data_IF_697236949287
#
_entry.id   IF_697236949287
#
_cell.length_a   1.000
_cell.length_b   1.000
_cell.length_c   1.000
_cell.angle_alpha   90.00
_cell.angle_beta   90.00
_cell.angle_gamma   90.00
#
_symmetry.space_group_name_H-M   'P 1'
#
loop_
_entity.id
_entity.type
_entity.pdbx_description
1 polymer ?
#
# COMPACT_ATOMS: atom_id res chain seq x y z
N UNK A 1 8.02 1.52 -27.25
CA UNK A 1 9.00 1.51 -26.62
C UNK A 1 9.27 2.62 -25.05
N UNK A 2 9.44 3.76 -25.66
CA UNK A 2 9.12 5.16 -24.43
C UNK A 2 8.21 5.15 -23.51
N UNK A 3 6.91 4.77 -24.69
CA UNK A 3 5.79 4.86 -24.04
C UNK A 3 5.30 3.74 -22.71
N UNK A 4 5.78 2.85 -23.69
CA UNK A 4 4.97 1.41 -22.35
C UNK A 4 6.02 1.82 -21.05
N UNK A 5 7.52 2.04 -21.58
CA UNK A 5 8.00 2.37 -20.10
C UNK A 5 7.68 3.29 -18.54
N UNK A 6 7.02 4.24 -19.63
CA UNK A 6 6.16 5.14 -18.66
C UNK A 6 4.86 4.93 -18.27
N UNK A 7 3.99 3.77 -18.69
CA UNK A 7 2.98 3.49 -18.40
C UNK A 7 3.17 2.49 -17.55
N UNK A 8 4.44 1.58 -17.35
CA UNK A 8 4.90 0.76 -16.45
C UNK A 8 5.18 1.37 -15.06
N UNK A 9 6.11 2.32 -15.45
CA UNK A 9 6.48 3.10 -14.63
C UNK A 9 5.44 3.70 -13.54
N UNK A 10 4.28 4.60 -14.34
CA UNK A 10 2.76 4.95 -13.43
C UNK A 10 2.25 3.80 -12.94
N UNK A 11 2.35 2.68 -13.52
CA UNK A 11 1.68 1.49 -12.93
C UNK A 11 2.19 0.80 -11.69
N UNK A 12 3.78 1.27 -11.41
CA UNK A 12 4.27 1.03 -10.28
C UNK A 12 4.51 2.35 -9.02
N UNK A 13 3.81 3.32 -9.86
CA UNK A 13 4.27 4.55 -8.69
C UNK A 13 2.66 4.23 -8.16
N UNK A 14 1.05 4.00 -8.10
CA UNK A 14 0.10 3.37 -7.70
C UNK A 14 0.67 2.42 -6.69
N UNK A 15 1.62 1.57 -7.05
CA UNK A 15 2.35 0.57 -5.74
C UNK A 15 3.10 1.09 -4.56
N UNK A 16 3.58 2.49 -4.80
CA UNK A 16 4.73 2.85 -3.34
C UNK A 16 3.87 3.66 -2.88
N UNK A 17 3.83 3.60 -1.36
CA UNK A 17 3.08 4.18 -0.71
C UNK A 17 3.78 4.28 0.56
N UNK A 18 4.08 5.39 1.44
CA UNK A 18 4.13 5.64 2.81
C UNK A 18 2.53 5.43 3.98
N UNK A 19 2.03 5.23 3.31
CA UNK A 19 0.52 5.18 4.12
C UNK A 19 0.80 3.97 5.28
N UNK A 20 1.00 3.67 6.56
CA UNK A 20 0.81 2.72 7.52
C UNK A 20 0.05 1.73 7.66
N UNK A 21 -1.61 2.60 7.20
CA UNK A 21 -1.67 1.54 6.69
C UNK A 21 -2.47 0.52 5.56
N UNK A 22 -1.97 1.15 4.30
CA UNK A 22 -1.99 0.39 3.58
C UNK A 22 -0.72 -0.48 3.10
N UNK A 23 0.41 -0.28 3.27
CA UNK A 23 1.70 -0.84 2.95
C UNK A 23 1.89 -2.50 2.98
N UNK A 24 2.09 -3.14 2.89
CA UNK A 24 2.35 -4.39 2.79
C UNK A 24 3.76 -5.21 3.01
N UNK A 25 4.41 -4.44 2.65
CA UNK A 25 6.03 -4.60 2.96
C UNK A 25 6.62 -3.63 3.11
N UNK A 26 8.03 -3.47 3.22
CA UNK A 26 9.16 -2.63 3.74
C UNK A 26 10.38 -3.44 2.74
N UNK A 27 10.94 -2.13 1.95
CA UNK A 27 12.16 -2.52 1.02
C UNK A 27 12.69 -0.97 0.96
N UNK A 28 14.15 -1.22 0.80
CA UNK A 28 14.69 -0.62 0.31
C UNK A 28 15.15 -0.78 -1.28
N UNK A 29 15.01 0.07 -2.18
CA UNK A 29 14.92 0.39 -3.39
C UNK A 29 16.29 0.57 -3.58
N UNK A 30 17.29 0.95 -3.37
CA UNK A 30 18.72 1.08 -3.52
C UNK A 30 18.84 -0.66 -3.95
N UNK A 31 18.40 -1.85 -2.98
CA UNK A 31 18.65 -3.00 -3.04
C UNK A 31 18.16 -3.53 -3.96
N UNK A 32 16.71 -3.40 -4.54
CA UNK A 32 16.31 -4.38 -5.06
C UNK A 32 15.96 -3.67 -6.15
N UNK A 33 16.25 -2.43 -6.86
CA UNK A 33 16.39 -2.23 -8.39
C UNK A 33 17.53 -2.98 -8.93
N UNK A 34 18.74 -3.45 -7.87
CA UNK A 34 19.95 -3.83 -8.02
C UNK A 34 19.98 -5.56 -8.01
N UNK A 35 19.23 -6.24 -8.42
CA UNK A 35 18.38 -7.78 -8.28
C UNK A 35 19.11 -8.10 -9.90
N UNK A 36 20.15 -7.96 -10.38
CA UNK A 36 19.99 -8.56 -12.03
C UNK A 36 19.59 -9.39 -12.19
N UNK A 37 19.97 -10.75 -11.19
CA UNK A 37 19.82 -11.97 -11.64
C UNK A 37 18.42 -12.16 -11.91
N UNK A 38 17.05 -11.71 -11.32
CA UNK A 38 15.84 -11.55 -11.70
C UNK A 38 15.42 -11.50 -13.08
N UNK A 39 16.03 -10.11 -13.64
CA UNK A 39 15.47 -9.83 -15.17
C UNK A 39 16.79 -10.10 -16.16
N UNK A 40 17.99 -10.26 -15.62
CA UNK A 40 19.43 -10.36 -16.26
C UNK A 40 19.84 -8.96 -16.99
N UNK A 41 19.31 -7.98 -16.79
CA UNK A 41 18.84 -6.59 -17.32
C UNK A 41 20.14 -5.43 -16.86
N UNK A 42 20.12 -4.44 -16.83
CA UNK A 42 20.90 -3.60 -16.48
C UNK A 42 21.38 -3.24 -15.28
N UNK A 43 22.59 -2.43 -14.81
CA UNK A 43 22.83 -2.73 -13.27
C UNK A 43 22.01 -1.88 -12.41
N UNK A 44 21.04 -1.29 -12.49
CA UNK A 44 19.79 -0.92 -11.92
C UNK A 44 18.91 -0.69 -12.71
N UNK A 45 17.47 -1.02 -12.22
CA UNK A 45 16.52 -0.92 -13.07
C UNK A 45 14.89 -0.73 -12.11
N UNK A 46 14.08 -0.08 -12.71
CA UNK A 46 12.86 0.24 -11.44
C UNK A 46 11.83 -0.60 -11.82
N UNK A 47 11.56 -1.53 -13.21
CA UNK A 47 11.03 -2.73 -13.41
C UNK A 47 10.92 -3.63 -12.49
N UNK A 48 12.62 -3.37 -11.83
CA UNK A 48 12.30 -5.14 -10.91
C UNK A 48 11.28 -4.73 -9.53
N UNK A 49 11.66 -3.55 -9.07
CA UNK A 49 10.13 -3.38 -8.11
C UNK A 49 8.93 -3.94 -8.69
N UNK A 50 8.57 -3.53 -10.03
CA UNK A 50 7.10 -3.96 -10.16
C UNK A 50 7.14 -5.48 -10.61
N UNK A 51 8.43 -6.41 -10.66
CA UNK A 51 8.28 -7.72 -10.45
C UNK A 51 8.24 -8.23 -9.59
N UNK A 52 8.95 -7.55 -8.08
CA UNK A 52 8.93 -7.61 -6.75
C UNK A 52 7.35 -7.56 -6.24
N UNK A 53 6.97 -6.50 -6.70
CA UNK A 53 5.44 -6.11 -6.32
C UNK A 53 4.06 -7.05 -6.75
N UNK A 54 4.53 -7.68 -8.11
CA UNK A 54 3.70 -8.86 -9.07
C UNK A 54 3.85 -10.11 -7.82
N UNK A 55 5.66 -10.37 -7.36
CA UNK A 55 5.33 -11.59 -6.78
C UNK A 55 4.94 -11.47 -5.67
N UNK A 56 4.73 -10.37 -4.57
CA UNK A 56 4.17 -10.31 -3.50
C UNK A 56 2.29 -9.98 -3.99
N UNK A 57 1.75 -9.72 -4.64
CA UNK A 57 0.37 -10.46 -5.27
C UNK A 57 0.11 -11.20 -5.85
N UNK A 58 1.27 -12.37 -5.71
CA UNK A 58 0.74 -13.67 -5.42
C UNK A 58 0.88 -14.60 -4.44
N UNK A 59 1.64 -13.80 -3.46
CA UNK A 59 2.00 -14.62 -2.32
C UNK A 59 0.57 -14.02 -1.17
N UNK A 60 0.05 -12.78 -1.73
CA UNK A 60 -0.87 -12.26 -0.44
C UNK A 60 -2.29 -12.51 -1.30
N UNK A 61 -2.37 -13.04 -2.75
CA UNK A 61 -3.58 -13.23 -3.37
C UNK A 61 -4.32 -11.50 -3.54
N UNK A 62 -3.50 -10.59 -3.77
CA UNK A 62 -3.73 -9.48 -4.22
C UNK A 62 -3.67 -8.78 -5.50
N UNK A 63 -4.59 -8.23 -5.73
CA UNK A 63 -4.07 -7.32 -6.75
C UNK A 63 -3.45 -6.05 -6.88
N UNK A 64 -3.91 -5.31 -5.94
CA UNK A 64 -3.34 -3.84 -5.79
C UNK A 64 -1.99 -3.59 -4.29
N UNK A 65 -1.11 -4.61 -4.01
CA UNK A 65 -0.47 -4.84 -3.31
C UNK A 65 0.65 -3.26 -3.26
N UNK A 66 0.83 -2.86 -2.45
CA UNK A 66 1.36 -1.41 -1.91
C UNK A 66 2.51 -1.87 -0.99
N UNK A 67 3.70 -1.12 -1.36
CA UNK A 67 5.11 -1.32 -0.73
C UNK A 67 5.53 -0.13 -0.16
N UNK A 68 6.21 0.07 1.18
CA UNK A 68 6.64 1.18 1.90
C UNK A 68 8.44 1.11 1.41
N UNK A 69 8.47 2.07 0.23
CA UNK A 69 9.63 1.86 0.04
C UNK A 69 10.95 3.17 0.77
N UNK A 70 11.69 2.39 1.00
CA UNK A 70 12.92 3.37 1.85
C UNK A 70 14.46 3.86 0.41
N UNK A 71 14.78 5.13 0.50
CA UNK A 71 15.35 5.51 -0.56
C UNK A 71 16.74 6.00 0.13
N UNK A 72 17.70 6.20 -0.39
CA UNK A 72 18.63 6.87 -0.42
C UNK A 72 19.54 8.05 -1.32
N UNK A 73 19.41 9.10 -0.82
CA UNK A 73 19.02 10.57 -1.51
C UNK A 73 19.71 10.41 -2.71
N UNK A 74 21.09 9.79 -2.68
CA UNK A 74 21.90 9.17 -3.39
C UNK A 74 21.30 8.79 -4.97
N UNK A 75 20.47 8.20 -4.68
CA UNK A 75 19.86 7.10 -6.21
C UNK A 75 18.94 8.25 -7.11
N UNK A 76 18.73 9.36 -6.58
CA UNK A 76 17.94 10.77 -6.88
C UNK A 76 19.38 10.97 -8.42
N UNK A 77 20.59 10.79 -8.10
CA UNK A 77 21.36 11.46 -9.17
C UNK A 77 22.13 9.87 -9.47
N UNK A 78 21.61 8.78 -9.25
CA UNK A 78 22.62 7.51 -9.67
C UNK A 78 22.95 7.49 -11.52
N UNK A 79 23.48 7.07 -11.66
CA UNK A 79 24.15 6.99 -13.53
C UNK A 79 23.48 5.45 -13.85
N UNK A 80 23.45 4.66 -12.90
CA UNK A 80 23.08 3.10 -13.25
C UNK A 80 21.53 3.09 -13.89
N UNK A 81 20.61 4.26 -13.27
CA UNK A 81 19.10 4.56 -13.81
C UNK A 81 19.34 5.37 -15.01
N UNK A 82 18.08 5.38 -15.40
CA UNK A 82 17.97 6.09 -16.51
C UNK A 82 17.07 7.38 -16.33
N UNK A 83 17.47 8.30 -16.97
CA UNK A 83 17.02 9.81 -16.97
C UNK A 83 15.79 9.83 -16.54
N UNK A 84 14.83 9.40 -17.56
CA UNK A 84 13.05 8.58 -16.97
C UNK A 84 13.36 8.13 -15.56
N UNK A 85 14.00 7.13 -15.39
CA UNK A 85 13.54 6.82 -14.05
C UNK A 85 14.16 7.49 -12.73
N UNK A 86 15.12 7.93 -12.98
CA UNK A 86 15.57 9.33 -11.63
C UNK A 86 14.58 10.18 -11.96
N UNK A 87 14.10 11.12 -13.01
CA UNK A 87 12.94 11.58 -12.79
C UNK A 87 11.63 11.19 -11.39
N UNK A 88 11.31 9.93 -12.69
CA UNK A 88 10.25 9.29 -11.67
C UNK A 88 10.49 8.86 -9.79
N UNK A 89 11.43 8.64 -9.66
CA UNK A 89 11.83 8.66 -8.00
C UNK A 89 12.00 9.91 -7.53
N UNK A 90 12.01 10.90 -8.63
CA UNK A 90 11.97 12.13 -7.84
C UNK A 90 10.82 12.93 -7.27
N UNK A 91 9.81 12.56 -8.64
CA UNK A 91 8.58 12.81 -8.50
C UNK A 91 7.96 12.08 -7.31
N UNK A 92 8.29 10.46 -6.98
CA UNK A 92 7.72 9.92 -5.56
C UNK A 92 7.93 10.58 -4.41
N UNK A 93 9.59 11.40 -4.60
CA UNK A 93 9.92 11.74 -3.08
C UNK A 93 9.49 12.97 -2.62
N UNK A 94 9.62 14.06 -3.84
CA UNK A 94 8.20 14.92 -3.87
C UNK A 94 6.97 14.88 -3.46
N UNK A 95 6.28 13.88 -3.78
CA UNK A 95 4.75 13.44 -3.54
C UNK A 95 4.76 12.69 -1.97
N UNK A 96 5.63 12.32 -1.92
CA UNK A 96 5.72 11.57 -0.78
C UNK A 96 5.68 10.07 -0.61
N UNK A 97 5.54 9.82 -1.82
CA UNK A 97 5.30 8.18 -2.28
C UNK A 97 6.28 7.44 -1.83
N UNK A 98 7.64 7.96 -1.15
CA UNK A 98 8.50 7.20 -0.63
C UNK A 98 9.64 8.09 0.18
N UNK A 99 10.05 7.07 1.15
CA UNK A 99 11.05 7.96 2.21
C UNK A 99 12.33 7.72 2.04
N UNK A 100 12.96 9.39 1.63
CA UNK A 100 13.96 9.58 1.21
C UNK A 100 14.96 10.15 2.16
N UNK A 101 15.96 9.58 2.64
CA UNK A 101 17.34 10.02 3.25
C UNK A 101 18.31 9.57 3.25
N UNK A 102 19.20 10.82 4.03
CA UNK A 102 21.05 10.92 3.48
C UNK A 102 21.56 9.50 3.83
N UNK A 103 21.35 9.15 5.38
CA UNK A 103 21.71 7.57 5.39
C UNK A 103 20.48 6.93 5.79
N UNK A 104 20.16 5.84 4.82
CA UNK A 104 18.82 5.18 5.55
C UNK A 104 19.44 4.12 6.81
N UNK A 105 20.38 3.64 7.05
CA UNK A 105 20.93 2.98 8.15
C UNK A 105 20.05 1.54 8.47
N UNK A 106 19.82 1.61 9.58
CA UNK A 106 18.36 0.68 9.93
C UNK A 106 17.01 1.31 9.78
N UNK A 107 16.84 2.28 8.98
CA UNK A 107 15.03 2.91 8.80
C UNK A 107 14.33 1.50 8.21
N UNK A 108 14.88 0.94 7.36
CA UNK A 108 13.85 -0.15 6.53
C UNK A 108 13.12 -1.18 8.12
N UNK A 109 14.07 -1.37 8.74
CA UNK A 109 13.78 -2.41 9.79
C UNK A 109 12.98 -1.63 11.10
N UNK A 110 13.13 -0.60 11.13
CA UNK A 110 12.29 0.26 11.96
C UNK A 110 10.74 0.48 11.44
N UNK A 111 11.00 1.20 10.27
CA UNK A 111 9.62 0.96 9.97
C UNK A 111 8.87 -0.38 9.58
N UNK A 112 9.11 -1.34 9.89
CA UNK A 112 8.96 -2.54 9.69
C UNK A 112 8.51 -3.34 10.92
N UNK A 113 9.53 -2.63 12.24
CA UNK A 113 9.08 -2.90 13.75
C UNK A 113 7.60 -1.92 14.03
N UNK A 114 8.25 -0.77 13.46
CA UNK A 114 6.95 0.24 13.96
C UNK A 114 5.63 -0.07 13.16
N UNK A 115 5.64 -1.30 11.84
CA UNK A 115 4.64 -1.02 11.39
C UNK A 115 3.84 -2.66 11.46
N UNK A 116 4.62 -3.37 11.70
CA UNK A 116 4.85 -4.61 11.36
C UNK A 116 4.29 -5.38 10.04
N UNK A 117 5.13 -4.81 9.22
CA UNK A 117 5.28 -5.36 7.93
C UNK A 117 6.76 -6.48 7.98
N UNK A 118 6.09 -7.20 7.28
CA UNK A 118 7.34 -8.14 6.47
C UNK A 118 8.75 -7.17 5.49
N UNK A 119 9.80 -7.36 5.70
CA UNK A 119 10.87 -6.63 4.82
C UNK A 119 11.42 -7.80 3.59
N UNK A 120 11.73 -6.98 2.63
CA UNK A 120 11.77 -8.01 1.20
C UNK A 120 13.20 -7.58 1.06
N UNK A 121 14.06 -8.32 1.75
CA UNK A 121 15.91 -8.03 1.24
C UNK A 121 16.44 -9.13 1.24
N UNK A 122 17.62 -9.16 0.90
CA UNK A 122 18.48 -10.21 0.40
C UNK A 122 19.94 -9.84 1.63
N UNK A 123 19.38 -9.04 2.45
CA UNK A 123 20.79 -8.74 3.52
C UNK A 123 20.02 -9.24 5.05
N UNK A 124 21.38 -9.77 5.48
CA UNK A 124 20.55 -10.78 6.38
C UNK A 124 21.01 -10.68 7.81
N UNK A 125 20.98 -8.90 7.86
CA UNK A 125 21.28 -8.20 9.52
C UNK A 125 22.08 -8.69 10.27
N UNK A 126 22.58 -9.74 10.22
CA UNK A 126 22.93 -10.61 11.16
C UNK A 126 23.43 -9.54 12.73
N UNK A 127 24.31 -8.56 12.29
CA UNK A 127 24.09 -7.53 13.36
C UNK A 127 23.56 -6.82 14.30
N UNK A 128 22.16 -7.18 13.74
CA UNK A 128 21.05 -6.03 14.13
C UNK A 128 19.78 -6.60 14.97
N UNK A 129 20.09 -7.97 15.18
CA UNK A 129 19.33 -9.14 16.44
C UNK A 129 19.02 -8.21 17.52
N UNK A 130 20.54 -7.48 18.08
CA UNK A 130 19.85 -7.35 19.37
C UNK A 130 19.04 -6.25 19.54
N UNK A 131 18.98 -5.20 18.23
CA UNK A 131 18.33 -4.07 18.45
C UNK A 131 16.95 -4.45 17.68
N UNK A 132 16.66 -5.66 16.85
CA UNK A 132 15.79 -5.78 16.53
C UNK A 132 15.28 -7.61 16.83
N UNK A 133 15.22 -7.93 17.78
CA UNK A 133 14.63 -9.14 17.79
C UNK A 133 13.30 -9.76 17.42
N UNK A 134 12.53 -9.12 16.67
CA UNK A 134 11.57 -9.56 15.72
C UNK A 134 12.28 -10.20 14.55
N UNK A 135 13.80 -10.28 13.87
CA UNK A 135 14.11 -10.74 12.81
C UNK A 135 14.38 -12.26 12.98
N UNK A 136 14.18 -12.62 14.05
CA UNK A 136 14.42 -14.23 14.28
C UNK A 136 13.44 -14.91 15.16
N UNK A 137 12.62 -13.96 15.93
CA UNK A 137 11.69 -14.08 16.53
C UNK A 137 10.09 -14.67 15.80
N UNK A 138 9.77 -14.13 14.55
CA UNK A 138 8.96 -13.77 13.93
C UNK A 138 9.18 -14.70 12.13
N UNK A 139 9.05 -15.56 12.20
CA UNK A 139 9.35 -16.32 10.80
C UNK A 139 8.69 -15.49 9.61
N UNK A 140 9.07 -15.55 8.70
CA UNK A 140 7.85 -15.19 7.34
C UNK A 140 8.33 -13.21 7.49
N UNK A 141 9.00 -12.72 8.24
CA UNK A 141 8.89 -11.00 8.94
C UNK A 141 10.59 -11.05 8.09
N UNK A 142 10.94 -11.71 7.44
CA UNK A 142 12.70 -11.25 6.18
C UNK A 142 12.53 -12.14 5.26
N UNK A 143 12.23 -11.95 3.82
CA UNK A 143 12.14 -12.80 2.79
C UNK A 143 13.03 -12.25 1.77
N UNK A 144 13.57 -12.97 1.25
CA UNK A 144 14.38 -12.49 0.06
C UNK A 144 13.72 -12.78 -1.55
N UNK A 145 13.86 -11.87 -2.46
CA UNK A 145 13.24 -12.15 -3.59
C UNK A 145 14.21 -12.90 -4.52
N UNK A 146 13.75 -13.57 -5.08
CA UNK A 146 14.89 -14.20 -5.60
C UNK A 146 14.42 -14.84 -6.97
N UNK A 147 15.22 -14.83 -8.42
CA UNK A 147 14.69 -15.60 -9.44
C UNK A 147 13.37 -16.89 -9.33
N UNK A 148 13.17 -17.08 -9.95
CA UNK A 148 12.06 -18.03 -10.18
C UNK A 148 11.51 -18.72 -11.55
N UNK A 149 11.08 -19.86 -11.58
CA UNK A 149 9.89 -19.70 -12.75
C UNK A 149 8.53 -19.30 -12.82
N UNK A 150 8.19 -18.37 -13.77
CA UNK A 150 7.74 -17.01 -14.02
C UNK A 150 8.02 -15.98 -13.11
N UNK A 151 8.68 -15.69 -12.73
CA UNK A 151 8.94 -14.48 -12.28
C UNK A 151 9.43 -14.53 -10.82
N UNK A 152 9.66 -13.64 -9.64
CA UNK A 152 10.51 -13.38 -8.84
C UNK A 152 9.54 -14.66 -7.39
N UNK A 153 10.27 -15.31 -6.86
CA UNK A 153 9.68 -16.12 -5.72
C UNK A 153 10.10 -15.59 -4.31
N UNK A 154 9.75 -15.98 -3.30
CA UNK A 154 10.45 -15.53 -2.07
C UNK A 154 10.70 -16.51 -1.67
N UNK A 155 12.02 -16.68 -0.90
CA UNK A 155 12.61 -17.43 0.27
C UNK A 155 13.20 -16.88 1.59
N UNK A 156 12.79 -17.97 2.69
CA UNK A 156 13.31 -17.44 3.99
C UNK A 156 14.47 -17.01 3.91
N UNK A 157 14.76 -15.96 4.53
CA UNK A 157 16.21 -15.65 4.49
C UNK A 157 16.69 -14.86 6.15
N UNK A 158 15.79 -14.73 6.66
CA UNK A 158 16.08 -14.54 8.10
C UNK A 158 14.67 -14.92 8.90
N UNK A 159 15.18 -16.07 10.43
CA UNK A 159 13.95 -16.51 10.99
C UNK A 159 13.48 -17.77 10.23
N UNK A 160 13.70 -17.97 9.15
CA UNK A 160 12.72 -18.95 8.39
C UNK A 160 11.36 -18.66 7.82
N UNK A 161 10.42 -19.32 7.09
CA UNK A 161 8.95 -19.27 6.64
C UNK A 161 9.35 -18.58 5.18
N UNK A 162 9.01 -19.13 4.44
CA UNK A 162 8.93 -18.74 2.52
C UNK A 162 8.32 -17.63 2.02
N UNK A 163 6.99 -17.33 2.95
CA UNK A 163 5.86 -16.45 2.37
C UNK A 163 6.11 -15.33 3.36
N UNK A 164 5.76 -13.62 2.58
CA UNK A 164 6.02 -12.79 3.72
C UNK A 164 4.63 -12.61 4.42
N UNK A 165 5.10 -12.97 5.80
CA UNK A 165 3.78 -12.45 6.96
C UNK A 165 3.78 -11.23 7.66
N UNK A 166 2.62 -10.38 7.83
CA UNK A 166 2.42 -9.51 8.99
C UNK A 166 2.54 -9.80 10.26
N UNK A 167 3.51 -9.21 11.14
CA UNK A 167 3.05 -9.29 12.38
C UNK A 167 2.89 -8.13 13.59
N UNK A 168 3.36 -8.35 14.65
CA UNK A 168 2.77 -7.57 15.86
C UNK A 168 3.53 -5.91 15.39
N UNK A 169 2.88 -4.93 15.66
CA UNK A 169 3.54 -3.77 15.43
C UNK A 169 3.85 -3.70 16.67
N UNK A 170 5.23 -3.00 16.79
CA UNK A 170 5.39 -2.70 18.23
C UNK A 170 5.11 -2.14 19.41
N UNK A 171 4.94 -2.01 20.40
CA UNK A 171 4.42 -1.16 21.45
C UNK A 171 5.24 0.49 21.30
N UNK A 172 6.25 0.61 20.75
CA UNK A 172 6.53 2.27 20.28
C UNK A 172 5.65 2.34 19.10
N UNK A 173 5.24 1.62 18.05
CA UNK A 173 4.52 1.50 16.76
C UNK A 173 3.24 2.59 17.26
N UNK A 174 2.69 1.65 18.26
CA UNK A 174 1.37 1.71 18.48
C UNK A 174 1.26 3.64 18.90
N UNK A 175 1.92 3.60 19.80
CA UNK A 175 2.33 4.77 20.66
C UNK A 175 2.30 6.07 19.63
N UNK A 176 3.39 5.71 18.53
CA UNK A 176 3.78 6.83 17.55
C UNK A 176 2.52 7.46 16.04
N UNK A 177 2.10 6.21 16.15
CA UNK A 177 0.56 6.03 15.19
C UNK A 177 -0.32 6.52 15.60
N UNK A 178 -0.72 6.76 16.89
CA UNK A 178 -1.64 7.00 17.68
C UNK A 178 -1.74 8.95 17.82
N UNK A 179 -0.57 9.13 17.09
CA UNK A 179 -0.35 10.85 17.43
C UNK A 179 -0.30 11.47 15.82
N UNK A 180 -0.43 12.80 15.16
CA UNK A 180 0.01 13.45 14.47
C UNK A 180 0.96 13.94 14.79
N UNK A 181 2.32 14.22 13.91
CA UNK A 181 3.45 14.63 13.95
C UNK A 181 3.26 16.18 12.93
N UNK A 182 3.99 17.32 13.41
CA UNK A 182 4.47 18.74 12.30
C UNK A 182 5.75 18.56 12.41
N UNK A 183 6.33 18.43 10.93
CA UNK A 183 7.88 19.00 10.86
C UNK A 183 7.87 20.54 11.16
N UNK A 184 8.53 21.38 10.93
CA UNK A 184 8.93 22.51 11.04
C UNK A 184 9.21 23.47 9.99
N UNK A 185 10.23 22.37 9.25
CA UNK A 185 10.70 22.89 7.66
C UNK A 185 9.14 22.80 6.62
N UNK A 186 8.73 24.21 6.30
CA UNK A 186 7.90 24.12 5.16
C UNK A 186 7.99 23.42 3.53
N UNK A 187 6.91 22.80 3.49
CA UNK A 187 6.74 22.07 2.73
C UNK A 187 6.79 20.29 2.53
N UNK A 188 7.36 19.99 3.87
CA UNK A 188 7.48 18.93 4.31
C UNK A 188 6.18 17.85 3.82
N UNK A 189 7.03 16.91 2.66
CA UNK A 189 6.02 15.78 2.00
C UNK A 189 5.45 14.72 3.12
N UNK A 190 6.28 14.48 4.35
CA UNK A 190 5.65 13.44 4.82
C UNK A 190 4.79 14.29 6.61
N UNK A 191 5.20 15.38 6.42
CA UNK A 191 5.15 15.79 7.76
C UNK A 191 4.59 17.19 7.59
N UNK A 192 4.12 18.07 6.84
CA UNK A 192 3.74 19.33 7.13
C UNK A 192 2.06 18.91 6.73
N UNK A 193 2.07 20.63 7.09
CA UNK A 193 0.43 21.02 6.96
C UNK A 193 -0.28 20.99 5.85
N UNK A 194 -0.48 20.25 4.78
CA UNK A 194 -0.87 20.03 3.69
C UNK A 194 0.55 21.25 2.89
N UNK A 195 0.27 20.56 1.47
CA UNK A 195 1.06 21.01 0.62
C UNK A 195 2.42 21.45 0.53
N UNK A 196 3.08 20.69 -0.94
CA UNK A 196 4.60 20.27 -0.76
C UNK A 196 5.02 21.46 -1.04
N UNK A 197 6.47 22.24 -0.79
CA UNK A 197 7.10 23.50 -0.85
C UNK A 197 7.70 23.77 -2.26
N UNK A 198 7.82 22.61 -3.09
CA UNK A 198 8.04 22.47 -4.09
C UNK A 198 8.13 23.36 -5.27
N UNK A 199 9.06 23.72 -6.35
CA UNK A 199 8.54 24.74 -7.96
C UNK A 199 7.82 24.25 -8.04
N UNK A 200 7.33 22.81 -8.00
CA UNK A 200 6.56 22.15 -8.33
C UNK A 200 4.88 22.06 -7.74
N UNK A 201 4.81 22.30 -6.85
CA UNK A 201 3.48 22.53 -5.59
C UNK A 201 2.40 22.37 -6.52
N UNK A 202 2.60 23.58 -7.20
CA UNK A 202 1.18 24.33 -7.52
C UNK A 202 0.71 22.94 -9.18
N UNK A 203 1.23 22.29 -9.56
CA UNK A 203 1.48 21.18 -10.71
C UNK A 203 1.25 19.46 -9.95
N UNK A 204 1.65 19.45 -8.96
CA UNK A 204 1.06 18.12 -8.37
C UNK A 204 0.16 18.45 -7.44
N UNK A 205 -1.03 18.47 -7.79
CA UNK A 205 -2.61 18.69 -7.54
C UNK A 205 -2.09 18.01 -5.66
N UNK A 206 -2.43 19.43 -5.32
CA UNK A 206 -1.76 18.96 -4.06
C UNK A 206 -2.81 17.89 -3.30
N UNK A 207 -2.02 16.61 -3.13
CA UNK A 207 -3.22 15.76 -2.66
C UNK A 207 -3.05 15.96 -1.05
N UNK A 208 -3.90 16.50 -0.69
CA UNK A 208 -4.41 16.75 0.77
C UNK A 208 -4.29 15.47 1.60
N UNK A 209 -3.67 14.92 1.68
CA UNK A 209 -2.97 13.75 2.78
C UNK A 209 -3.50 13.37 3.63
N UNK A 210 -4.85 12.67 3.80
CA UNK A 210 -5.29 11.93 5.08
C UNK A 210 -4.44 12.20 6.05
N UNK A 211 -4.56 12.75 7.10
CA UNK A 211 -3.77 12.87 8.77
C UNK A 211 -3.60 11.49 8.51
N UNK A 212 -4.48 10.42 8.81
CA UNK A 212 -4.98 9.42 9.05
C UNK A 212 -3.06 8.23 8.06
N UNK A 213 -3.09 8.81 6.94
CA UNK A 213 -1.77 8.05 6.00
C UNK A 213 -0.29 8.64 6.36
N UNK A 214 -0.40 9.48 7.28
CA UNK A 214 1.15 10.42 7.71
C UNK A 214 2.09 8.54 8.58
N UNK A 215 3.63 8.39 7.82
CA UNK A 215 4.11 7.73 8.29
C UNK A 215 4.41 7.36 9.76
N UNK A 216 5.19 6.84 10.26
CA UNK A 216 6.17 6.79 11.32
C UNK A 216 7.03 7.58 11.09
N UNK A 217 7.12 8.33 12.27
CA UNK A 217 8.12 8.91 12.63
C UNK A 217 9.75 7.87 12.56
N UNK A 218 10.38 8.84 12.68
CA UNK A 218 12.17 8.17 12.68
C UNK A 218 12.47 8.33 14.32
N UNK A 219 13.04 7.19 14.71
CA UNK A 219 13.66 7.75 16.61
C UNK A 219 15.17 8.07 16.12
N UNK A 220 15.39 8.97 16.41
CA UNK A 220 16.76 9.17 16.48
C UNK A 220 16.93 9.04 18.39
N UNK A 221 17.75 8.27 18.91
CA UNK A 221 17.83 8.70 20.39
C UNK A 221 16.20 8.25 21.36
N UNK A 222 15.05 7.89 20.55
CA UNK A 222 14.37 7.83 20.93
C UNK A 222 13.27 9.16 20.58
N UNK A 223 14.00 10.24 20.41
CA UNK A 223 12.57 11.47 19.51
C UNK A 223 11.98 10.86 18.37
N UNK A 224 11.14 11.56 18.35
CA UNK A 224 10.57 11.45 17.09
C UNK A 224 11.49 12.75 16.43
N UNK A 225 11.47 12.18 14.99
CA UNK A 225 12.55 12.96 14.20
C UNK A 225 11.85 12.95 12.91
N UNK A 226 12.04 13.93 11.84
CA UNK A 226 11.79 14.30 10.52
C UNK A 226 13.07 13.16 9.41
N UNK A 227 12.54 12.28 8.80
CA UNK A 227 13.29 11.58 8.17
C UNK A 227 13.70 11.93 6.97
N UNK A 228 12.89 13.20 6.24
CA UNK A 228 13.83 13.48 5.20
C UNK A 228 14.78 14.90 5.96
N UNK A 229 14.57 15.24 6.88
CA UNK A 229 14.95 16.71 7.39
C UNK A 229 15.76 16.66 8.40
N UNK A 230 15.46 15.31 9.17
CA UNK A 230 16.47 15.29 10.39
C UNK A 230 16.23 16.38 11.65
N UNK A 231 15.29 16.73 11.72
CA UNK A 231 14.39 17.96 12.40
C UNK A 231 13.61 17.26 13.36
N UNK A 232 14.07 17.23 14.87
CA UNK A 232 12.48 16.82 15.87
C UNK A 232 11.45 17.36 15.03
N UNK A 233 10.13 16.53 15.51
CA UNK A 233 8.70 16.65 14.78
C UNK A 233 8.19 17.51 16.05
N UNK A 234 7.15 18.55 15.76
CA UNK A 234 5.94 18.62 17.23
C UNK A 234 4.94 17.44 17.11
N UNK A 235 4.60 17.42 18.58
CA UNK A 235 3.51 16.47 18.49
C UNK A 235 2.30 17.33 18.17
N UNK A 236 1.53 17.09 16.91
CA UNK A 236 0.25 17.96 16.45
C UNK A 236 -0.67 17.05 17.20
N UNK A 237 -1.39 16.33 18.30
CA UNK A 237 -2.34 15.78 18.77
C UNK A 237 -3.02 14.22 18.49
N UNK A 238 -3.67 14.00 18.69
CA UNK A 238 -4.34 12.52 18.53
C UNK A 238 -4.45 12.68 16.83
N UNK A 239 -3.90 11.01 16.22
CA UNK A 239 -4.31 11.14 14.86
C UNK A 239 -5.68 10.71 14.78
N UNK A 240 -6.30 11.42 14.28
CA UNK A 240 -8.16 10.98 13.67
C UNK A 240 -7.77 9.25 13.09
N UNK A 241 -8.74 8.58 13.58
CA UNK A 241 -9.34 7.19 13.63
C UNK A 241 -9.35 6.80 12.39
N UNK A 242 -8.51 5.76 12.46
CA UNK A 242 -9.24 5.15 10.73
C UNK A 242 -9.01 3.43 10.65
N UNK A 243 -10.14 3.30 9.62
CA UNK A 243 -10.12 1.93 9.18
C UNK A 243 -9.80 1.34 8.35
N UNK A 244 -9.17 0.02 7.82
CA UNK A 244 -9.03 -0.27 6.21
C UNK A 244 -10.36 -1.40 5.61
N UNK A 245 -10.65 -0.87 4.61
CA UNK A 245 -11.55 -1.68 4.25
C UNK A 245 -11.42 -1.85 2.67
N UNK A 246 -11.51 -3.11 2.31
CA UNK A 246 -11.08 -3.98 1.03
C UNK A 246 -12.38 -4.24 -0.04
N UNK A 247 -12.20 -3.90 -1.01
CA UNK A 247 -13.07 -4.39 -2.17
C UNK A 247 -12.76 -5.74 -2.89
N UNK A 248 -13.71 -6.73 -2.79
CA UNK A 248 -13.74 -8.13 -3.51
C UNK A 248 -14.13 -7.94 -4.64
N UNK A 249 -13.91 -8.81 -5.53
CA UNK A 249 -14.34 -8.97 -7.03
C UNK A 249 -14.37 -10.66 -7.26
N UNK A 250 -15.18 -11.30 -7.45
CA UNK A 250 -15.10 -12.78 -7.76
C UNK A 250 -14.30 -13.57 -6.69
N UNK A 251 -14.09 -12.92 -5.51
CA UNK A 251 -13.89 -13.15 -4.55
C UNK A 251 -11.92 -12.91 -4.06
N UNK A 252 -11.47 -12.21 -5.25
CA UNK A 252 -10.54 -11.60 -5.08
C UNK A 252 -10.29 -10.20 -4.51
N UNK A 253 -9.37 -10.24 -3.23
CA UNK A 253 -8.95 -8.49 -3.51
C UNK A 253 -8.13 -7.68 -4.47
N UNK A 254 -9.57 -6.56 -4.89
CA UNK A 254 -9.03 -5.80 -6.26
C UNK A 254 -7.93 -4.81 -5.79
N UNK A 255 -8.78 -3.93 -4.08
CA UNK A 255 -7.99 -3.00 -3.66
C UNK A 255 -8.08 -3.00 -2.29
N UNK A 256 -7.18 -1.86 -1.37
CA UNK A 256 -7.81 -1.64 -0.06
C UNK A 256 -8.14 0.06 -0.04
N UNK A 257 -8.63 0.01 0.93
CA UNK A 257 -8.66 2.29 0.88
C UNK A 257 -9.12 2.04 2.62
N UNK A 258 -8.30 3.56 2.77
CA UNK A 258 -8.49 4.01 4.38
C UNK A 258 -9.72 4.35 4.11
N UNK A 259 -10.33 4.57 5.15
CA UNK A 259 -11.75 5.39 5.56
C UNK A 259 -11.33 5.99 7.09
N UNK A 260 -11.25 7.25 7.11
CA UNK A 260 -10.92 8.05 8.77
C UNK A 260 -12.19 8.83 9.01
N UNK A 261 -12.44 9.25 9.87
CA UNK A 261 -13.48 9.96 10.56
C UNK A 261 -13.61 11.40 10.48
N UNK A 262 -12.44 11.51 9.58
CA UNK A 262 -12.67 13.19 8.79
C UNK A 262 -12.94 13.20 7.01
N UNK A 263 -12.66 11.94 7.04
CA UNK A 263 -12.73 11.65 5.37
C UNK A 263 -13.68 10.77 4.72
N UNK A 264 -14.92 10.73 4.73
CA UNK A 264 -16.10 9.18 4.36
C UNK A 264 -15.86 9.16 2.82
N UNK A 265 -15.92 7.88 2.41
CA UNK A 265 -15.71 7.44 1.10
C UNK A 265 -16.96 6.54 0.56
N UNK A 266 -17.07 7.23 -1.08
CA UNK A 266 -18.09 6.95 -1.60
C UNK A 266 -17.77 5.66 -2.51
N UNK A 267 -18.13 4.64 -2.79
CA UNK A 267 -17.72 3.58 -3.72
C UNK A 267 -18.43 3.28 -4.49
N UNK A 268 -18.73 2.72 -5.96
CA UNK A 268 -19.11 2.24 -6.92
C UNK A 268 -18.36 2.33 -8.19
N UNK A 269 -19.54 2.40 -9.37
CA UNK A 269 -18.80 2.46 -10.65
C UNK A 269 -17.91 3.22 -11.41
N UNK A 270 -18.16 4.41 -11.08
CA UNK A 270 -17.65 5.66 -11.08
C UNK A 270 -17.67 6.59 -10.56
N UNK A 271 -17.75 6.40 -8.97
CA UNK A 271 -17.92 8.11 -7.96
C UNK A 271 -17.31 9.14 -8.55
N UNK A 272 -17.93 10.29 -8.26
CA UNK A 272 -17.74 11.50 -9.02
C UNK A 272 -17.15 12.47 -7.95
N UNK A 273 -16.59 12.16 -6.83
CA UNK A 273 -16.11 13.05 -5.88
C UNK A 273 -14.33 12.28 -5.75
N UNK A 274 -14.18 13.32 -5.19
CA UNK A 274 -12.99 12.57 -5.29
C UNK A 274 -12.21 11.80 -3.97
N UNK A 275 -11.07 11.30 -3.81
CA UNK A 275 -11.06 9.72 -2.87
C UNK A 275 -12.22 8.65 -3.26
N UNK A 276 -12.82 8.82 -3.98
CA UNK A 276 -14.13 7.61 -4.45
C UNK A 276 -13.12 6.04 -4.88
N UNK A 277 -14.08 5.20 -4.65
CA UNK A 277 -13.48 4.04 -5.13
C UNK A 277 -14.17 3.41 -6.18
N UNK A 278 -13.48 3.75 -7.28
CA UNK A 278 -13.98 3.20 -8.68
C UNK A 278 -13.47 1.73 -8.69
N UNK A 279 -14.71 1.49 -9.10
CA UNK A 279 -15.24 -0.37 -9.10
C UNK A 279 -15.49 -0.43 -10.83
N UNK A 280 -15.58 0.29 -11.22
CA UNK A 280 -16.35 -0.07 -12.83
C UNK A 280 -14.42 -0.47 -13.57
N UNK A 281 -13.96 -0.58 -13.72
CA UNK A 281 -12.47 -1.58 -13.78
C UNK A 281 -12.75 -3.03 -13.61
N UNK A 282 -13.11 -3.51 -12.42
CA UNK A 282 -13.21 -4.71 -12.69
C UNK A 282 -14.73 -5.33 -12.24
N UNK A 283 -15.23 -5.07 -12.43
CA UNK A 283 -17.04 -5.07 -13.25
C UNK A 283 -16.88 -5.54 -14.59
N UNK A 284 -18.04 -6.80 -14.69
CA UNK A 284 -18.15 -7.86 -15.61
C UNK A 284 -19.45 -6.38 -16.23
N UNK A 285 -19.79 -6.67 -17.57
CA UNK A 285 -20.78 -5.83 -18.12
C UNK A 285 -22.32 -5.91 -17.36
N UNK A 286 -22.76 -7.36 -16.70
CA UNK A 286 -24.00 -6.59 -15.87
C UNK A 286 -24.26 -6.21 -14.33
N UNK A 287 -23.07 -6.64 -13.90
CA UNK A 287 -22.67 -5.96 -12.81
C UNK A 287 -22.17 -4.59 -12.91
N UNK A 288 -21.88 -3.74 -14.30
CA UNK A 288 -21.48 -2.50 -14.52
C UNK A 288 -22.90 -1.83 -15.01
N UNK A 289 -23.72 -2.40 -15.27
CA UNK A 289 -25.32 -1.72 -15.51
C UNK A 289 -26.33 -2.05 -14.24
N UNK A 290 -25.44 -2.71 -13.01
CA UNK A 290 -26.25 -3.32 -12.26
C UNK A 290 -25.84 -1.77 -11.34
N UNK A 291 -24.27 -1.83 -10.90
CA UNK A 291 -24.00 -0.66 -9.89
C UNK A 291 -24.00 0.58 -10.07
N UNK A 292 -24.64 1.74 -9.58
CA UNK A 292 -24.45 3.00 -9.71
C UNK A 292 -23.44 3.21 -9.57
N UNK A 293 -23.16 4.91 -10.45
CA UNK A 293 -22.15 5.71 -10.53
C UNK A 293 -21.05 6.09 -8.90
N UNK A 294 -21.86 6.17 -8.01
CA UNK A 294 -21.99 6.06 -6.14
C UNK A 294 -22.82 5.19 -6.08
N UNK A 295 -22.55 3.83 -5.13
CA UNK A 295 -23.29 2.91 -4.70
C UNK A 295 -23.51 2.61 -3.26
N UNK A 296 -22.47 2.66 -2.78
CA UNK A 296 -22.59 3.04 -1.19
C UNK A 296 -21.20 3.61 -0.44
N UNK A 297 -21.95 4.80 0.62
CA UNK A 297 -21.15 5.75 1.27
C UNK A 297 -20.73 5.02 2.55
N UNK A 298 -19.26 5.11 3.17
CA UNK A 298 -18.94 4.48 3.96
C UNK A 298 -18.56 6.00 4.94
N UNK A 299 -18.60 5.92 6.10
CA UNK A 299 -18.34 6.91 7.33
C UNK A 299 -17.65 6.12 8.38
N UNK A 300 -16.68 6.83 9.19
CA UNK A 300 -16.16 6.38 10.26
C UNK A 300 -16.71 7.26 11.43
N UNK A 301 -17.50 6.93 12.08
CA UNK A 301 -18.47 7.73 13.05
C UNK A 301 -18.05 6.91 14.57
N UNK A 302 -17.23 7.26 15.34
CA UNK A 302 -16.79 7.02 17.16
C UNK A 302 -15.97 5.50 16.74
N UNK A 303 -15.28 5.44 15.71
CA UNK A 303 -14.70 3.96 15.63
C UNK A 303 -16.15 3.07 14.84
N UNK A 304 -17.28 3.16 14.46
CA UNK A 304 -17.76 2.08 14.11
C UNK A 304 -18.19 2.71 12.63
N UNK A 305 -17.95 1.65 11.93
CA UNK A 305 -18.28 1.95 10.32
C UNK A 305 -19.40 1.79 9.64
N UNK A 306 -19.85 2.88 9.26
CA UNK A 306 -21.26 3.41 8.99
C UNK A 306 -21.78 3.05 7.60
N UNK A 307 -22.45 2.01 6.80
CA UNK A 307 -22.74 1.88 5.86
C UNK A 307 -24.19 2.19 5.06
N UNK A 308 -23.99 3.56 4.43
CA UNK A 308 -25.49 3.85 3.46
C UNK A 308 -25.34 3.60 2.17
N UNK A 309 -26.76 3.35 1.98
CA UNK A 309 -27.05 3.10 0.36
C UNK A 309 -27.33 3.69 -0.31
N UNK A 310 -26.64 4.52 -1.34
CA UNK A 310 -26.89 5.73 -2.43
C UNK A 310 -27.18 4.97 -3.70
N UNK A 311 -27.61 4.30 -3.92
CA UNK A 311 -27.82 3.25 -5.24
C UNK A 311 -29.28 3.67 -5.42
N UNK A 312 -29.72 2.95 -6.93
CA UNK A 312 -31.10 3.17 -7.31
C UNK A 312 -31.04 1.50 -6.90
N UNK A 313 -30.44 0.54 -6.86
CA UNK A 313 -30.98 -0.85 -6.85
C UNK A 313 -30.57 -1.65 -5.67
N UNK A 314 -30.55 -0.78 -4.98
CA UNK A 314 -30.10 -1.88 -3.64
C UNK A 314 -28.80 -2.52 -3.39
N UNK A 315 -28.46 -2.38 -2.09
CA UNK A 315 -27.46 -2.99 -1.64
C UNK A 315 -27.55 -4.29 -0.33
N UNK A 316 -26.98 -4.75 -0.18
CA UNK A 316 -27.19 -5.61 1.23
C UNK A 316 -25.98 -6.03 2.24
N UNK A 317 -26.39 -6.54 2.94
CA UNK A 317 -25.23 -6.74 4.35
C UNK A 317 -25.20 -8.07 4.35
N UNK A 318 -23.59 -9.01 3.99
CA UNK A 318 -23.77 -10.12 4.40
C UNK A 318 -23.07 -10.15 5.83
N UNK A 319 -23.98 -10.88 6.85
CA UNK A 319 -23.82 -11.22 7.97
C UNK A 319 -22.49 -11.87 8.40
N UNK A 320 -21.72 -11.91 9.16
CA UNK A 320 -20.19 -12.51 9.54
C UNK A 320 -19.88 -13.20 7.76
N UNK A 321 -19.68 -12.27 6.75
CA UNK A 321 -19.60 -13.27 5.82
C UNK A 321 -20.09 -13.89 4.71
N UNK A 322 -21.33 -14.31 5.75
CA UNK A 322 -21.99 -15.76 4.70
C UNK A 322 -22.60 -15.14 3.81
N UNK A 323 -22.49 -16.32 2.36
CA UNK A 323 -22.95 -16.14 1.35
C UNK A 323 -24.14 -16.66 1.04
N UNK A 324 -24.70 -17.43 2.04
CA UNK A 324 -25.98 -17.75 1.99
C UNK A 324 -27.07 -16.80 1.92
N UNK A 325 -27.98 -16.63 0.77
CA UNK A 325 -29.02 -15.97 0.37
C UNK A 325 -30.02 -15.54 1.61
N UNK A 326 -29.98 -16.12 2.29
CA UNK A 326 -31.04 -16.57 3.22
C UNK A 326 -30.71 -15.57 4.47
N UNK A 327 -29.14 -14.98 4.36
CA UNK A 327 -28.85 -14.88 5.67
C UNK A 327 -28.42 -13.09 5.20
N UNK A 328 -28.47 -12.91 3.99
CA UNK A 328 -28.72 -11.43 3.21
C UNK A 328 -29.63 -10.44 3.82
N UNK A 329 -29.16 -9.39 4.74
CA UNK A 329 -29.70 -7.91 4.64
C UNK A 329 -29.69 -7.30 3.76
N UNK A 330 -30.85 -6.81 2.99
CA UNK A 330 -31.14 -5.93 2.05
C UNK A 330 -31.03 -4.87 2.84
N UNK A 331 -30.45 -3.80 2.21
CA UNK A 331 -30.54 -2.31 2.46
C UNK A 331 -31.30 -1.67 1.68
N UNK A 332 -32.28 -0.89 2.04
CA UNK A 332 -33.17 -0.05 1.45
C UNK A 332 -32.37 1.36 0.71
N UNK A 333 -32.20 1.73 -0.31
CA UNK A 333 -32.00 3.36 -0.66
C UNK A 333 -32.08 4.33 0.20
N UNK A 334 -30.86 5.21 0.79
CA UNK A 334 -31.03 5.92 2.17
C UNK A 334 -30.83 4.99 3.27
N UNK A 335 -30.64 3.91 3.14
CA UNK A 335 -30.64 2.99 4.80
C UNK A 335 -29.59 3.03 5.11
N UNK A 336 -28.71 3.42 5.98
CA UNK A 336 -27.62 3.63 6.88
C UNK A 336 -28.06 1.98 8.21
N UNK A 337 -26.25 1.30 8.07
CA UNK A 337 -25.94 0.39 8.94
C UNK A 337 -25.51 0.59 9.48
N UNK A 338 -24.62 0.15 10.58
CA UNK A 338 -23.44 0.10 10.87
C UNK A 338 -22.78 -1.32 10.97
N UNK A 339 -21.88 -1.96 10.39
CA UNK A 339 -20.57 -2.73 9.85
C UNK A 339 -20.67 -3.53 10.84
N UNK A 340 -20.89 -4.15 11.23
CA UNK A 340 -20.09 -5.19 12.41
C UNK A 340 -19.13 -5.51 11.92
N UNK A 341 -18.15 -6.24 12.89
CA UNK A 341 -16.51 -6.60 12.53
C UNK A 341 -16.63 -7.57 11.25
N UNK A 342 -17.24 -8.41 11.06
CA UNK A 342 -17.05 -9.32 10.18
C UNK A 342 -18.29 -9.17 9.01
N UNK A 343 -18.63 -8.51 9.37
CA UNK A 343 -19.51 -7.94 8.22
C UNK A 343 -19.38 -7.51 7.09
N UNK A 344 -19.67 -7.79 5.66
CA UNK A 344 -19.62 -7.31 4.39
C UNK A 344 -20.69 -6.79 4.01
N UNK A 345 -20.66 -5.57 3.05
CA UNK A 345 -21.51 -5.38 2.16
C UNK A 345 -21.19 -5.87 0.36
N UNK A 346 -22.16 -5.92 0.00
CA UNK A 346 -22.65 -6.54 -1.05
C UNK A 346 -23.18 -5.50 -1.86
N UNK A 347 -22.90 -5.30 -3.38
CA UNK A 347 -23.68 -4.65 -4.06
C UNK A 347 -24.66 -5.19 -4.99
N UNK A 348 -23.55 -5.94 -5.38
CA UNK A 348 -24.23 -7.32 -6.51
C UNK A 348 -23.42 -8.76 -5.83
N UNK A 349 -23.81 -9.80 -6.74
CA UNK A 349 -23.40 -10.88 -6.32
C UNK A 349 -21.96 -11.00 -6.56
N UNK A 350 -20.89 -11.03 -5.82
CA UNK A 350 -19.78 -11.47 -5.94
C UNK A 350 -18.79 -10.12 -5.78
N UNK A 351 -19.16 -9.05 -6.25
CA UNK A 351 -19.11 -7.24 -5.68
C UNK A 351 -19.34 -6.93 -4.11
N UNK A 352 -18.14 -7.23 -3.29
CA UNK A 352 -18.29 -6.89 -1.98
C UNK A 352 -17.32 -5.84 -1.32
N UNK A 353 -17.80 -5.52 -0.12
CA UNK A 353 -16.77 -4.54 0.39
C UNK A 353 -16.75 -4.72 2.02
N UNK A 354 -15.47 -5.11 2.91
CA UNK A 354 -15.85 -5.25 4.22
C UNK A 354 -14.09 -4.73 4.67
N UNK A 355 -14.22 -4.83 5.98
CA UNK A 355 -12.74 -4.95 6.45
C UNK A 355 -12.03 -6.21 6.36
N UNK A 356 -10.70 -5.49 5.92
CA UNK A 356 -9.29 -6.30 4.97
C UNK A 356 -8.94 -7.03 5.76
N UNK A 357 -8.86 -8.15 7.28
CA UNK A 357 -8.30 -9.18 7.70
C UNK A 357 -9.33 -10.34 7.64
N UNK A 358 -10.65 -9.69 7.53
CA UNK A 358 -12.14 -10.60 7.76
C UNK A 358 -12.17 -11.58 6.02
N UNK A 359 -11.74 -11.22 4.89
CA UNK A 359 -12.12 -11.60 4.02
C UNK A 359 -10.71 -12.60 3.01
N UNK A 360 -11.14 -14.36 4.00
CA UNK A 360 -10.78 -15.25 3.02
C UNK A 360 -11.31 -15.29 1.68
N UNK A 361 -9.66 -15.46 1.17
CA UNK A 361 -9.64 -16.04 -0.34
C UNK A 361 -10.05 -16.67 -0.78
N UNK A 362 -10.69 -17.39 -1.38
CA UNK A 362 -10.70 -18.99 -2.29
C UNK A 362 -11.03 -18.98 -3.55
N UNK A 363 -11.48 -17.87 -4.23
CA UNK A 363 -11.20 -17.99 -5.65
C UNK A 363 -9.77 -17.83 -6.39
N UNK A 364 -9.74 -18.86 -7.29
CA UNK A 364 -8.81 -19.03 -8.28
C UNK A 364 -8.01 -17.12 -8.65
N UNK A 365 -6.82 -17.28 -8.05
CA UNK A 365 -6.30 -15.98 -8.63
C UNK A 365 -5.29 -15.71 -9.83
N UNK A 366 -5.73 -14.79 -10.34
CA UNK A 366 -4.78 -14.37 -11.93
C UNK A 366 -4.58 -12.74 -11.71
N UNK A 367 -3.50 -12.40 -10.90
CA UNK A 367 -3.13 -11.03 -10.87
C UNK A 367 -3.35 -10.08 -12.15
N UNK A 368 -3.54 -8.68 -11.87
CA UNK A 368 -3.35 -7.73 -12.80
C UNK A 368 -2.08 -7.45 -12.75
N UNK A 369 -1.10 -7.91 -13.50
CA UNK A 369 0.40 -7.44 -13.28
C UNK A 369 0.44 -5.99 -13.68
N UNK A 370 1.40 -5.62 -13.08
CA UNK A 370 1.94 -4.24 -12.90
C UNK A 370 2.90 -4.24 -14.31
N UNK A 371 3.66 -5.01 -14.73
CA UNK A 371 4.57 -5.47 -15.53
C UNK A 371 3.79 -6.02 -16.43
N UNK A 372 2.53 -6.08 -17.18
CA UNK A 372 1.86 -6.35 -18.26
C UNK A 372 1.84 -6.18 -19.57
N UNK A 373 2.01 -4.11 -19.45
CA UNK A 373 2.80 -3.74 -20.38
C UNK A 373 4.29 -3.73 -20.46
N UNK A 374 5.30 -3.99 -20.23
CA UNK A 374 6.46 -3.83 -19.62
C UNK A 374 6.91 -4.79 -21.33
N UNK A 375 7.96 -3.82 -21.66
CA UNK A 375 9.00 -4.17 -23.13
C UNK A 375 9.45 -5.25 -22.98
N UNK A 376 9.14 -6.74 -23.28
CA UNK A 376 10.01 -7.84 -23.28
C UNK A 376 11.56 -7.45 -23.58
N UNK A 377 11.86 -6.98 -24.44
CA UNK A 377 13.15 -6.68 -24.47
C UNK A 377 14.17 -6.10 -23.72
N UNK A 378 13.33 -5.28 -22.33
CA UNK A 378 14.11 -4.88 -21.47
C UNK A 378 14.24 -6.11 -20.42
N UNK A 379 13.69 -7.44 -20.58
CA UNK A 379 13.47 -8.21 -19.49
C UNK A 379 14.90 -9.74 -20.07
N UNK A 380 15.47 -9.96 -19.69
CA UNK A 380 16.12 -11.36 -19.96
C UNK A 380 15.65 -12.17 -19.05
N UNK A 381 14.57 -12.62 -19.00
CA UNK A 381 14.28 -13.84 -17.76
C UNK A 381 15.14 -15.40 -17.91
N UNK A 382 15.72 -15.31 -17.06
CA UNK A 382 16.65 -16.70 -17.05
C UNK A 382 16.07 -17.95 -17.41
N UNK A 383 16.57 -18.70 -18.50
CA UNK A 383 15.84 -19.60 -19.17
C UNK A 383 15.60 -20.65 -17.92
N UNK A 384 14.54 -21.67 -17.88
CA UNK A 384 14.58 -22.93 -17.15
C UNK A 384 15.52 -23.72 -17.41
#
# INVERSE_FOLDING_TARGET
MRFEISKVLDAIEGRVCTDPSLARAVIDLAEVIRYQDIDGGRPASLLRLGMVIDALSRELEEDSVQVYAVVHRALLSDADLTSNERMVVRRWADDGLVEVLDNPGDRMLEVADLLGLPVLSRVRFDGLRGRFPWLVEQPGRVVAPVPGAGGPVFIAHVGGGHSPVAGKRSPTGVKLLARQWRCPESGCALFGGGGGGGAFADLAGGADRSPAAQPPPALRNGVPTCPRHGVRLGDGGPRPRSEVLAVRVGGLVRRRFVLSEDQPVVAGRAPEQDGGIMLGQWLNDEARRWISRGHVHFELRVGEVIVTDVSTNGSGIRPAGSMAESDRIPLAPQQSRVLGENDMVELYPGVQIGRAEELPTGAPFTPTSVMAEAPTMAMRLPRP
#
